data_IF_689542584409
#
_entry.id   IF_689542584409
#
_cell.length_a   1.000
_cell.length_b   1.000
_cell.length_c   1.000
_cell.angle_alpha   90.00
_cell.angle_beta   90.00
_cell.angle_gamma   90.00
#
_symmetry.space_group_name_H-M   'P 1'
#
loop_
_entity.id
_entity.type
_entity.pdbx_description
1 polymer ?
#
# COMPACT_ATOMS: atom_id res chain seq x y z
N UNK A 1 23.56 -6.30 -42.45
CA UNK A 1 22.14 -6.21 -41.79
C UNK A 1 21.78 -6.96 -41.33
N UNK A 2 22.20 -8.22 -41.04
CA UNK A 2 21.29 -9.11 -39.74
C UNK A 2 22.39 -9.53 -38.54
N UNK A 3 23.68 -8.46 -39.02
CA UNK A 3 23.93 -8.84 -37.56
C UNK A 3 23.80 -7.88 -36.27
N UNK A 4 22.97 -7.43 -36.46
CA UNK A 4 22.53 -6.65 -35.26
C UNK A 4 21.31 -6.92 -34.55
N UNK A 5 20.86 -7.82 -35.04
CA UNK A 5 19.25 -7.97 -34.94
C UNK A 5 19.58 -9.22 -33.42
N UNK A 6 18.53 -8.72 -32.28
CA UNK A 6 18.13 -9.13 -31.11
C UNK A 6 17.29 -10.10 -31.11
N UNK A 7 17.16 -11.36 -30.32
CA UNK A 7 16.01 -12.26 -30.33
C UNK A 7 15.97 -12.21 -28.77
N UNK A 8 14.32 -11.67 -28.18
CA UNK A 8 14.19 -11.42 -27.36
C UNK A 8 12.62 -12.69 -26.64
N UNK A 9 12.88 -12.88 -26.01
CA UNK A 9 11.91 -13.74 -25.25
C UNK A 9 11.48 -13.41 -23.78
N UNK A 10 10.38 -13.41 -22.88
CA UNK A 10 10.21 -13.23 -21.88
C UNK A 10 11.16 -11.92 -21.35
N UNK A 11 11.75 -12.77 -20.60
CA UNK A 11 12.81 -11.54 -19.41
C UNK A 11 14.57 -11.73 -20.19
N UNK A 12 14.92 -12.73 -21.21
CA UNK A 12 15.44 -13.44 -21.87
C UNK A 12 15.50 -12.58 -22.89
N UNK A 13 17.49 -11.67 -23.66
CA UNK A 13 17.70 -11.03 -24.68
C UNK A 13 19.46 -11.78 -24.98
N UNK A 14 18.95 -12.18 -26.25
CA UNK A 14 20.15 -12.78 -26.75
C UNK A 14 20.51 -12.41 -28.05
N UNK A 15 21.70 -12.20 -28.16
CA UNK A 15 22.40 -11.39 -29.01
C UNK A 15 23.89 -12.18 -30.02
N UNK A 16 23.46 -12.45 -31.16
CA UNK A 16 24.49 -13.57 -31.82
C UNK A 16 25.45 -12.70 -32.58
N UNK A 17 26.68 -13.02 -32.48
CA UNK A 17 27.73 -12.44 -33.29
C UNK A 17 28.32 -13.06 -34.13
N UNK A 18 28.48 -13.58 -34.91
CA UNK A 18 29.20 -14.61 -36.14
C UNK A 18 30.27 -13.86 -36.37
N UNK A 19 30.84 -12.64 -36.64
CA UNK A 19 31.85 -12.12 -36.80
C UNK A 19 32.25 -10.97 -36.34
N UNK A 20 33.35 -10.48 -35.64
CA UNK A 20 33.98 -8.88 -35.48
C UNK A 20 34.13 -8.02 -36.54
N UNK A 21 35.21 -9.33 -37.56
CA UNK A 21 35.80 -8.49 -38.39
C UNK A 21 36.80 -7.78 -38.50
N UNK A 22 36.74 -6.43 -38.98
CA UNK A 22 38.29 -5.40 -38.49
C UNK A 22 37.41 -4.59 -37.74
N UNK A 23 36.09 -4.60 -36.78
CA UNK A 23 35.83 -3.02 -36.27
C UNK A 23 35.70 -3.92 -34.63
N UNK A 24 36.31 -2.55 -34.31
CA UNK A 24 36.17 -2.22 -32.77
C UNK A 24 35.02 -2.37 -31.84
N UNK A 25 33.87 -1.68 -32.42
CA UNK A 25 33.05 -1.60 -31.87
C UNK A 25 31.71 -2.51 -32.61
N UNK A 26 30.58 -2.71 -31.91
CA UNK A 26 29.14 -3.61 -32.35
C UNK A 26 28.08 -2.86 -31.61
N UNK A 27 27.14 -2.56 -31.60
CA UNK A 27 26.13 -1.98 -30.98
C UNK A 27 24.68 -2.93 -31.62
N UNK A 28 23.94 -3.65 -30.99
CA UNK A 28 22.76 -4.22 -31.54
C UNK A 28 21.61 -3.73 -31.63
N UNK A 29 20.62 -3.80 -32.17
CA UNK A 29 19.81 -3.15 -32.46
C UNK A 29 18.64 -2.97 -31.90
N UNK A 30 17.49 -1.93 -31.38
CA UNK A 30 16.98 -2.05 -30.12
C UNK A 30 16.07 -2.96 -29.75
N UNK A 31 15.92 -3.30 -28.28
CA UNK A 31 14.88 -4.18 -28.57
C UNK A 31 14.16 -3.14 -27.18
N UNK A 32 12.61 -3.91 -26.90
CA UNK A 32 12.38 -3.74 -25.38
C UNK A 32 12.08 -4.55 -24.43
N UNK A 33 12.19 -3.95 -23.34
CA UNK A 33 12.20 -5.19 -22.09
C UNK A 33 11.50 -3.96 -21.38
N UNK A 34 10.30 -4.19 -20.68
CA UNK A 34 9.55 -4.00 -19.89
C UNK A 34 9.41 -2.24 -21.21
N UNK A 35 8.79 -0.90 -19.92
CA UNK A 35 8.40 0.30 -20.55
C UNK A 35 10.03 1.07 -21.65
N UNK A 36 10.61 0.25 -21.41
CA UNK A 36 11.85 1.13 -21.69
C UNK A 36 12.47 0.18 -22.79
N UNK A 37 13.24 0.94 -24.20
CA UNK A 37 14.28 0.34 -25.18
C UNK A 37 15.14 0.53 -24.52
N UNK A 38 16.10 -0.76 -25.08
CA UNK A 38 17.20 -0.97 -24.71
C UNK A 38 18.70 -1.35 -25.29
N UNK A 39 19.03 -0.82 -25.32
CA UNK A 39 20.65 -1.54 -26.80
C UNK A 39 21.79 -2.33 -25.80
N UNK A 40 22.54 -3.15 -26.82
CA UNK A 40 23.71 -3.49 -25.88
C UNK A 40 24.51 -3.16 -26.71
N UNK A 41 26.14 -2.78 -26.79
CA UNK A 41 27.16 -2.99 -27.21
C UNK A 41 28.21 -3.85 -26.58
N UNK A 42 29.29 -4.09 -27.45
CA UNK A 42 30.46 -4.74 -27.31
C UNK A 42 31.45 -3.54 -28.01
N UNK A 43 32.77 -3.86 -27.61
CA UNK A 43 33.46 -2.85 -27.54
C UNK A 43 35.19 -3.53 -27.61
N UNK A 44 35.61 -4.26 -28.52
CA UNK A 44 36.81 -4.90 -28.22
C UNK A 44 38.07 -3.93 -28.59
N UNK A 45 38.85 -4.11 -27.85
CA UNK A 45 40.40 -3.34 -27.63
C UNK A 45 41.38 -4.24 -27.26
N UNK A 46 42.07 -4.15 -25.78
CA UNK A 46 42.93 -5.48 -25.24
C UNK A 46 41.89 -6.15 -24.60
N UNK A 47 40.55 -5.90 -23.77
CA UNK A 47 39.89 -6.78 -23.46
C UNK A 47 38.48 -6.47 -24.26
N UNK A 48 37.35 -7.28 -24.02
CA UNK A 48 36.06 -7.29 -24.62
C UNK A 48 35.38 -6.39 -23.38
N UNK A 49 34.45 -5.57 -23.56
CA UNK A 49 33.57 -4.83 -22.75
C UNK A 49 32.11 -4.73 -23.41
N UNK A 50 31.19 -5.29 -22.79
CA UNK A 50 29.78 -5.61 -22.82
C UNK A 50 28.90 -4.45 -21.64
N UNK A 51 28.23 -3.32 -22.42
CA UNK A 51 27.56 -2.79 -22.03
C UNK A 51 25.52 -3.11 -22.17
N UNK A 52 25.21 -2.87 -21.21
CA UNK A 52 23.75 -2.86 -21.58
C UNK A 52 23.28 -1.72 -20.51
N UNK A 53 22.29 -0.89 -22.10
CA UNK A 53 21.64 0.62 -21.50
C UNK A 53 20.52 1.06 -22.11
N UNK A 54 19.58 2.17 -21.53
CA UNK A 54 18.07 2.29 -22.28
C UNK A 54 18.73 3.12 -22.82
N UNK A 55 18.22 3.29 -24.52
CA UNK A 55 17.70 4.64 -25.07
C UNK A 55 16.87 6.02 -24.55
N UNK A 56 17.10 6.77 -24.59
CA UNK A 56 17.47 8.27 -23.94
C UNK A 56 16.00 8.53 -23.98
N UNK A 57 15.00 7.96 -24.34
CA UNK A 57 13.35 8.79 -24.71
C UNK A 57 13.08 8.82 -23.19
N UNK A 58 11.70 9.93 -23.30
CA UNK A 58 11.01 10.18 -22.18
C UNK A 58 10.94 9.91 -20.69
N UNK A 59 10.04 8.66 -21.46
CA UNK A 59 10.22 7.05 -20.09
C UNK A 59 11.39 7.21 -19.82
N UNK A 60 12.50 6.50 -20.26
CA UNK A 60 13.69 6.50 -19.58
C UNK A 60 14.30 8.05 -18.66
N UNK A 61 14.13 8.73 -18.77
CA UNK A 61 14.52 9.88 -18.55
C UNK A 61 13.33 10.57 -17.38
N UNK A 62 12.35 10.23 -17.45
CA UNK A 62 11.36 10.68 -16.20
C UNK A 62 11.32 9.49 -15.34
N UNK A 63 11.72 8.35 -15.81
CA UNK A 63 11.45 6.81 -14.90
C UNK A 63 12.39 5.85 -15.71
N UNK A 64 14.07 6.16 -14.82
CA UNK A 64 15.23 5.41 -15.39
C UNK A 64 15.28 4.10 -14.37
N UNK A 65 15.47 2.97 -15.37
CA UNK A 65 15.30 1.33 -15.14
C UNK A 65 16.35 1.14 -13.64
N UNK A 66 15.91 0.46 -12.81
CA UNK A 66 16.71 -0.16 -11.56
C UNK A 66 16.14 -1.63 -12.48
N UNK A 67 17.63 -2.21 -13.00
CA UNK A 67 18.04 -3.36 -13.93
C UNK A 67 18.78 -4.23 -12.76
N UNK A 68 17.60 -6.04 -12.24
CA UNK A 68 18.55 -6.45 -11.44
C UNK A 68 18.94 -8.25 -12.85
N UNK A 69 19.86 -8.14 -13.51
CA UNK A 69 20.56 -8.89 -14.37
C UNK A 69 21.55 -9.62 -14.18
N UNK A 70 21.73 -10.65 -15.41
CA UNK A 70 22.78 -11.36 -15.48
C UNK A 70 23.42 -11.59 -17.04
N UNK A 71 24.77 -11.50 -17.49
CA UNK A 71 25.24 -11.87 -18.34
C UNK A 71 25.69 -13.41 -18.43
N UNK A 72 25.26 -14.15 -19.86
CA UNK A 72 26.58 -14.83 -20.09
C UNK A 72 26.49 -14.88 -21.94
N UNK A 73 27.95 -15.09 -22.04
CA UNK A 73 28.88 -15.35 -23.35
C UNK A 73 29.46 -16.48 -23.43
N UNK A 74 28.97 -17.15 -24.30
CA UNK A 74 28.70 -18.16 -24.85
C UNK A 74 30.00 -18.14 -26.49
N UNK A 75 30.68 -18.92 -26.74
CA UNK A 75 31.33 -19.67 -27.90
C UNK A 75 31.01 -20.72 -28.31
N UNK A 76 31.05 -20.73 -29.68
CA UNK A 76 30.57 -21.97 -30.53
C UNK A 76 31.95 -22.74 -31.04
N UNK A 77 33.28 -22.07 -30.58
CA UNK A 77 34.74 -23.14 -30.80
C UNK A 77 34.97 -23.89 -29.89
N UNK A 78 34.48 -25.53 -29.68
CA UNK A 78 35.49 -26.31 -29.17
C UNK A 78 34.05 -27.59 -28.12
N UNK A 79 34.74 -28.47 -28.22
CA UNK A 79 34.19 -29.62 -27.20
C UNK A 79 34.06 -29.31 -25.88
N UNK A 80 34.24 -28.52 -25.27
CA UNK A 80 34.71 -28.60 -23.86
C UNK A 80 34.84 -26.41 -23.49
N UNK A 81 33.83 -25.82 -23.49
CA UNK A 81 33.83 -24.62 -22.84
C UNK A 81 32.57 -24.23 -21.87
N UNK A 82 32.98 -23.67 -20.47
CA UNK A 82 31.64 -23.21 -19.99
C UNK A 82 31.50 -22.03 -20.22
N UNK A 83 30.33 -21.61 -20.16
CA UNK A 83 30.01 -19.69 -20.47
C UNK A 83 30.81 -18.99 -19.50
N UNK A 84 31.21 -17.78 -20.05
CA UNK A 84 31.34 -16.57 -19.28
C UNK A 84 30.23 -15.68 -18.88
N UNK A 85 29.82 -16.52 -17.12
CA UNK A 85 29.24 -15.79 -16.68
C UNK A 85 29.30 -14.56 -16.08
N UNK A 86 28.76 -13.36 -15.75
CA UNK A 86 28.70 -12.25 -15.25
C UNK A 86 28.14 -12.54 -13.47
N UNK A 87 28.55 -11.57 -12.52
CA UNK A 87 27.92 -11.83 -11.00
C UNK A 87 26.60 -11.24 -11.51
N UNK A 88 25.82 -11.23 -10.61
CA UNK A 88 24.31 -10.74 -10.56
C UNK A 88 24.15 -9.05 -10.45
N UNK A 89 24.35 -8.59 -11.31
CA UNK A 89 23.90 -6.90 -11.15
C UNK A 89 22.75 -6.66 -10.68
N UNK A 90 22.88 -4.90 -10.00
CA UNK A 90 21.47 -4.85 -9.35
C UNK A 90 22.00 -3.15 -9.60
N UNK A 91 21.77 -2.40 -10.91
CA UNK A 91 21.71 -1.25 -11.59
C UNK A 91 21.15 0.30 -11.41
N UNK A 92 20.82 1.09 -11.04
CA UNK A 92 20.00 1.80 -12.55
C UNK A 92 20.93 2.37 -13.06
N UNK A 93 20.45 2.39 -14.48
CA UNK A 93 21.03 2.15 -16.12
C UNK A 93 19.80 3.90 -16.56
N UNK A 94 20.89 4.36 -16.61
CA UNK A 94 20.89 6.42 -17.64
C UNK A 94 21.09 5.77 -19.14
N UNK A 95 22.26 5.63 -19.25
CA UNK A 95 23.11 5.75 -19.91
C UNK A 95 24.29 4.46 -20.50
N UNK A 96 25.03 4.61 -21.73
CA UNK A 96 26.37 3.75 -21.83
C UNK A 96 27.26 3.46 -20.97
N UNK A 97 27.33 4.65 -20.16
CA UNK A 97 28.45 4.34 -19.13
C UNK A 97 27.73 4.01 -17.73
N UNK A 98 26.67 3.47 -17.49
CA UNK A 98 26.42 3.00 -16.13
C UNK A 98 26.68 1.85 -15.74
N UNK A 99 26.80 0.86 -17.15
CA UNK A 99 27.30 -0.60 -17.06
C UNK A 99 28.11 -0.60 -17.97
N UNK A 100 29.63 -1.10 -17.73
CA UNK A 100 30.18 -1.71 -18.64
C UNK A 100 30.95 -3.48 -17.70
N UNK A 101 30.72 -4.59 -18.08
CA UNK A 101 31.43 -5.71 -18.01
C UNK A 101 32.72 -5.68 -18.73
N UNK A 102 33.23 -5.67 -18.21
CA UNK A 102 35.13 -6.20 -18.81
C UNK A 102 34.93 -7.36 -18.99
N UNK A 103 34.93 -8.13 -20.21
CA UNK A 103 35.26 -9.86 -20.22
C UNK A 103 36.75 -10.42 -20.35
N UNK A 104 37.68 -10.70 -19.63
CA UNK A 104 38.85 -11.40 -19.85
C UNK A 104 39.13 -12.85 -20.80
N UNK A 105 38.64 -12.62 -22.21
CA UNK A 105 38.84 -13.77 -22.67
C UNK A 105 38.74 -13.27 -24.20
N UNK A 106 39.82 -12.94 -25.34
CA UNK A 106 39.87 -13.14 -26.31
C UNK A 106 39.00 -14.18 -27.21
N UNK A 107 37.68 -13.21 -27.81
CA UNK A 107 36.93 -13.98 -28.26
C UNK A 107 37.35 -14.27 -30.02
N UNK A 108 37.53 -15.23 -30.59
CA UNK A 108 37.76 -14.80 -31.88
C UNK A 108 36.41 -15.98 -32.50
N UNK A 109 35.84 -15.70 -33.42
CA UNK A 109 34.95 -16.02 -34.63
C UNK A 109 33.73 -15.73 -33.47
N UNK A 110 32.54 -17.03 -33.92
CA UNK A 110 31.49 -16.36 -33.27
C UNK A 110 31.00 -16.48 -31.79
N UNK A 111 30.30 -15.90 -31.62
CA UNK A 111 29.96 -15.78 -29.85
C UNK A 111 28.49 -15.27 -29.37
N UNK A 112 27.60 -15.80 -28.33
CA UNK A 112 26.23 -15.18 -28.35
C UNK A 112 26.39 -14.44 -26.83
N UNK A 113 25.58 -13.41 -26.67
CA UNK A 113 25.58 -13.00 -25.27
C UNK A 113 24.31 -12.78 -25.13
N UNK A 114 23.91 -13.55 -23.83
CA UNK A 114 22.38 -13.13 -23.58
C UNK A 114 22.64 -12.80 -22.11
N UNK A 115 22.17 -11.78 -22.29
CA UNK A 115 21.27 -10.79 -20.60
C UNK A 115 19.67 -11.81 -20.28
N UNK A 116 19.82 -12.39 -18.80
CA UNK A 116 18.57 -12.57 -18.31
C UNK A 116 18.03 -11.12 -17.24
N UNK A 117 17.22 -10.76 -17.42
CA UNK A 117 16.63 -9.43 -16.47
C UNK A 117 15.63 -10.40 -15.12
N UNK A 118 15.91 -10.41 -14.27
CA UNK A 118 15.44 -11.00 -13.08
C UNK A 118 14.77 -10.09 -12.72
N UNK A 119 15.13 -8.73 -12.12
CA UNK A 119 13.86 -7.48 -12.16
C UNK A 119 14.47 -6.67 -12.76
N UNK A 120 12.99 -5.71 -12.86
CA UNK A 120 13.02 -4.99 -13.38
C UNK A 120 12.42 -3.86 -12.34
N UNK A 121 12.81 -2.40 -11.97
CA UNK A 121 12.38 -1.74 -11.14
C UNK A 121 12.19 -0.19 -11.46
N UNK A 122 10.82 0.52 -11.15
CA UNK A 122 10.33 1.79 -11.28
C UNK A 122 10.87 2.53 -10.15
N UNK A 123 11.36 3.86 -9.96
CA UNK A 123 11.37 4.35 -8.66
C UNK A 123 10.00 5.66 -9.02
N UNK A 124 9.45 5.51 -7.79
CA UNK A 124 8.25 6.70 -8.27
C UNK A 124 9.15 8.43 -8.01
N UNK A 125 7.95 8.95 -8.74
CA UNK A 125 7.99 10.09 -9.24
C UNK A 125 8.04 10.90 -7.56
N UNK A 126 7.80 10.53 -6.68
CA UNK A 126 7.31 11.08 -5.19
C UNK A 126 8.03 11.08 -4.14
N UNK A 127 8.98 10.27 -4.71
CA UNK A 127 9.86 9.96 -3.77
C UNK A 127 9.18 7.97 -2.97
N UNK A 128 9.75 7.25 -2.83
CA UNK A 128 9.46 6.06 -2.41
C UNK A 128 10.18 4.64 -2.91
N UNK A 129 10.04 3.76 -2.61
CA UNK A 129 10.62 2.30 -2.93
C UNK A 129 10.71 1.97 -4.53
N UNK A 130 11.61 1.18 -5.13
CA UNK A 130 11.45 0.96 -6.34
C UNK A 130 10.74 -0.47 -6.62
N UNK A 131 9.79 -0.33 -7.27
CA UNK A 131 8.70 -1.55 -7.38
C UNK A 131 9.01 -2.00 -8.35
N UNK A 132 8.90 -3.23 -8.55
CA UNK A 132 9.01 -4.50 -9.71
C UNK A 132 7.84 -3.98 -10.92
N UNK A 133 8.47 -3.68 -12.11
CA UNK A 133 7.03 -3.83 -13.05
C UNK A 133 6.49 -5.13 -13.59
N UNK A 134 7.38 -6.33 -13.47
CA UNK A 134 6.73 -7.63 -13.05
C UNK A 134 5.93 -8.16 -12.38
N UNK A 135 4.57 -9.11 -12.46
CA UNK A 135 4.12 -9.16 -11.66
C UNK A 135 4.90 -10.04 -10.57
N UNK A 136 4.95 -9.29 -9.34
CA UNK A 136 5.50 -10.56 -8.23
C UNK A 136 3.92 -10.91 -7.88
N UNK A 137 4.05 -12.29 -6.70
CA UNK A 137 2.80 -12.85 -6.72
C UNK A 137 1.71 -12.41 -6.39
N UNK A 138 2.29 -10.89 -5.76
CA UNK A 138 0.80 -10.14 -5.11
C UNK A 138 -0.59 -9.51 -6.50
N UNK A 139 0.01 -9.77 -7.91
CA UNK A 139 -1.30 -9.50 -9.26
C UNK A 139 -2.50 -10.65 -8.36
N UNK A 140 -2.11 -11.63 -8.01
CA UNK A 140 -3.35 -12.89 -7.80
C UNK A 140 -3.89 -12.46 -6.94
N UNK A 141 -3.59 -12.09 -5.50
CA UNK A 141 -4.11 -12.20 -4.29
C UNK A 141 -5.22 -10.51 -4.65
N UNK A 142 -4.46 -9.44 -5.14
CA UNK A 142 -5.25 -8.55 -5.88
C UNK A 142 -6.66 -8.64 -5.99
N UNK A 143 -6.58 -9.04 -7.45
CA UNK A 143 -7.61 -9.65 -7.93
C UNK A 143 -8.89 -10.86 -6.99
N UNK A 144 -8.03 -11.95 -6.33
CA UNK A 144 -9.11 -12.29 -5.36
C UNK A 144 -9.55 -11.77 -5.08
N UNK A 145 -9.09 -10.82 -3.81
CA UNK A 145 -9.59 -9.74 -2.75
C UNK A 145 -10.62 -8.62 -3.50
N UNK A 146 -10.50 -7.86 -4.71
CA UNK A 146 -11.33 -7.32 -5.57
C UNK A 146 -12.43 -7.96 -5.77
N UNK A 147 -12.53 -9.42 -6.02
CA UNK A 147 -13.48 -10.20 -6.74
C UNK A 147 -14.29 -10.42 -5.48
N UNK A 148 -14.16 -11.04 -4.48
CA UNK A 148 -14.23 -10.80 -2.85
C UNK A 148 -15.13 -10.09 -2.36
N UNK A 149 -14.38 -8.86 -2.47
CA UNK A 149 -14.98 -7.40 -2.04
C UNK A 149 -16.38 -7.61 -2.66
N UNK A 150 -16.80 -7.50 -3.89
CA UNK A 150 -17.13 -7.38 -5.65
C UNK A 150 -19.10 -8.17 -4.76
N UNK A 151 -18.44 -9.93 -4.27
CA UNK A 151 -19.27 -10.71 -3.90
C UNK A 151 -20.01 -9.75 -2.70
N UNK A 152 -19.48 -9.34 -1.50
CA UNK A 152 -19.76 -9.04 -0.48
C UNK A 152 -20.75 -8.13 -0.20
N UNK A 153 -20.37 -6.85 -1.32
CA UNK A 153 -21.16 -5.72 -1.64
C UNK A 153 -22.78 -5.96 -2.16
N UNK A 154 -22.49 -7.15 -3.51
CA UNK A 154 -23.47 -7.52 -3.73
C UNK A 154 -24.27 -8.35 -2.42
N UNK A 155 -24.08 -9.60 -1.77
CA UNK A 155 -24.67 -9.41 -0.53
C UNK A 155 -25.25 -8.80 -0.14
N UNK A 156 -24.80 -7.46 0.73
CA UNK A 156 -25.24 -6.33 1.24
C UNK A 156 -26.49 -5.95 0.45
N UNK A 157 -26.23 -5.31 -0.47
CA UNK A 157 -26.67 -4.06 -1.67
C UNK A 157 -28.26 -5.13 -2.15
N UNK A 158 -27.81 -6.24 -2.17
CA UNK A 158 -29.42 -7.31 -3.04
C UNK A 158 -29.69 -8.05 -2.00
N UNK A 159 -29.27 -8.20 -0.53
CA UNK A 159 -30.09 -9.47 0.00
C UNK A 159 -30.20 -10.49 -0.04
N UNK A 160 -28.70 -10.41 -0.47
CA UNK A 160 -29.13 -12.15 -1.16
C UNK A 160 -28.71 -13.19 0.00
N UNK A 161 -29.63 -13.67 0.69
CA UNK A 161 -29.52 -14.55 1.73
C UNK A 161 -29.35 -13.96 2.82
N UNK A 162 -29.58 -12.87 3.11
CA UNK A 162 -29.87 -12.42 4.49
C UNK A 162 -30.86 -12.59 5.21
N UNK A 163 -29.97 -12.99 6.43
CA UNK A 163 -30.80 -13.92 7.74
C UNK A 163 -30.62 -13.65 9.19
N UNK A 164 -30.39 -11.99 8.99
CA UNK A 164 -30.83 -11.19 10.10
C UNK A 164 -31.06 -9.72 9.85
N UNK A 165 -31.74 -9.30 10.48
CA UNK A 165 -32.85 -7.72 10.59
C UNK A 165 -32.34 -6.59 11.83
N UNK A 166 -31.76 -6.05 11.24
CA UNK A 166 -31.23 -4.74 11.99
C UNK A 166 -32.05 -3.87 12.02
N UNK A 167 -32.40 -3.42 13.52
CA UNK A 167 -33.79 -2.30 13.64
C UNK A 167 -32.64 -1.24 14.33
N UNK A 168 -32.78 -0.19 13.16
CA UNK A 168 -32.64 1.03 13.78
C UNK A 168 -33.29 2.32 13.89
N UNK A 169 -32.70 3.52 14.94
CA UNK A 169 -33.96 4.24 15.68
C UNK A 169 -34.91 4.54 14.75
N UNK A 170 -34.53 4.52 13.37
CA UNK A 170 -35.55 5.03 12.34
C UNK A 170 -35.42 4.14 11.46
N UNK A 171 -35.35 3.30 10.89
CA UNK A 171 -35.05 2.07 10.03
C UNK A 171 -34.78 0.93 10.19
N UNK A 172 -34.67 0.11 9.00
CA UNK A 172 -34.54 -1.71 8.85
C UNK A 172 -33.60 -1.55 8.11
N UNK A 173 -32.61 -2.63 8.46
CA UNK A 173 -31.74 -3.00 7.75
C UNK A 173 -31.49 -4.64 7.31
N UNK A 174 -30.97 -5.13 6.68
CA UNK A 174 -30.77 -6.54 6.36
C UNK A 174 -29.26 -6.95 6.16
N UNK A 175 -28.52 -7.94 6.85
CA UNK A 175 -27.19 -8.48 6.58
C UNK A 175 -27.12 -10.23 6.97
N UNK A 176 -25.93 -10.61 7.38
CA UNK A 176 -25.94 -11.48 7.95
C UNK A 176 -24.90 -11.59 8.93
N UNK A 177 -25.76 -12.94 9.66
CA UNK A 177 -24.95 -13.45 10.65
C UNK A 177 -23.64 -14.03 10.95
N UNK A 178 -23.40 -14.34 9.61
CA UNK A 178 -21.60 -15.15 9.38
C UNK A 178 -21.01 -13.85 9.31
N UNK A 179 -21.33 -12.64 8.70
CA UNK A 179 -20.29 -11.70 8.59
C UNK A 179 -20.22 -10.67 9.76
N UNK A 180 -21.61 -11.02 10.22
CA UNK A 180 -21.43 -9.69 11.64
C UNK A 180 -20.64 -10.67 12.97
N UNK A 181 -20.92 -11.95 13.18
CA UNK A 181 -20.16 -13.02 14.14
C UNK A 181 -18.58 -13.09 13.91
N UNK A 182 -18.03 -13.13 12.58
CA UNK A 182 -16.29 -13.28 11.81
C UNK A 182 -16.21 -11.42 12.36
N UNK A 183 -16.37 -10.58 12.54
CA UNK A 183 -15.93 -9.13 12.77
C UNK A 183 -16.42 -8.60 13.89
N UNK A 184 -16.95 -9.25 14.51
CA UNK A 184 -17.77 -8.93 16.30
C UNK A 184 -17.93 -10.40 17.34
N UNK A 185 -16.65 -10.59 18.55
CA UNK A 185 -17.35 -11.39 19.34
C UNK A 185 -18.40 -11.07 20.20
N UNK A 186 -19.13 -10.13 19.69
CA UNK A 186 -20.55 -9.44 20.61
C UNK A 186 -21.23 -10.05 19.84
N UNK A 187 -21.14 -9.84 18.59
CA UNK A 187 -22.42 -10.28 17.71
C UNK A 187 -22.34 -11.96 17.62
N UNK A 188 -21.08 -12.33 17.55
CA UNK A 188 -20.89 -13.78 17.52
C UNK A 188 -21.70 -14.53 18.82
N UNK A 189 -21.11 -14.25 20.05
CA UNK A 189 -22.28 -14.24 21.27
C UNK A 189 -23.42 -14.18 21.39
N UNK A 190 -24.06 -13.15 20.59
CA UNK A 190 -25.26 -12.72 20.56
C UNK A 190 -25.97 -13.67 20.09
N UNK A 191 -26.21 -14.74 18.44
CA UNK A 191 -26.21 -15.31 17.99
C UNK A 191 -26.34 -16.74 18.22
N UNK A 192 -24.86 -17.12 18.78
CA UNK A 192 -24.53 -18.27 19.67
C UNK A 192 -25.78 -18.67 20.52
N UNK A 193 -26.54 -17.65 21.23
CA UNK A 193 -27.29 -17.98 22.62
C UNK A 193 -28.89 -17.99 21.87
N UNK A 194 -29.35 -17.75 20.61
CA UNK A 194 -30.43 -17.44 19.96
C UNK A 194 -30.27 -18.64 18.35
N UNK A 195 -30.10 -20.05 18.56
CA UNK A 195 -29.69 -20.69 16.92
C UNK A 195 -30.79 -20.89 16.25
N UNK A 196 -31.90 -20.89 16.94
CA UNK A 196 -33.06 -21.40 16.26
C UNK A 196 -34.09 -20.28 15.43
N UNK A 197 -33.58 -19.12 16.08
CA UNK A 197 -34.68 -18.06 15.00
C UNK A 197 -34.31 -18.10 13.78
N UNK A 198 -35.13 -18.35 12.66
CA UNK A 198 -35.08 -18.39 11.59
C UNK A 198 -34.83 -16.85 10.62
N UNK A 199 -35.15 -16.02 11.67
CA UNK A 199 -34.87 -14.66 11.16
C UNK A 199 -35.03 -13.83 12.30
N UNK A 200 -33.56 -13.97 13.02
CA UNK A 200 -33.37 -12.87 14.51
C UNK A 200 -33.02 -11.54 14.19
N UNK A 201 -33.54 -11.04 14.75
CA UNK A 201 -33.74 -9.78 14.83
C UNK A 201 -32.82 -8.89 16.24
N UNK A 202 -31.96 -7.92 15.37
CA UNK A 202 -30.77 -7.17 16.51
C UNK A 202 -31.13 -5.54 16.36
N UNK A 203 -31.38 -5.14 17.51
CA UNK A 203 -31.79 -4.31 17.57
C UNK A 203 -30.69 -3.38 17.96
N UNK A 204 -30.36 -2.00 17.39
CA UNK A 204 -29.03 -1.07 17.40
C UNK A 204 -29.93 0.43 17.26
N UNK A 205 -30.97 0.58 18.19
CA UNK A 205 -31.08 2.05 18.77
C UNK A 205 -30.65 3.17 18.96
N UNK A 206 -29.28 3.13 19.03
CA UNK A 206 -28.10 3.96 19.30
C UNK A 206 -27.71 4.61 17.75
N UNK A 207 -27.94 4.24 16.88
CA UNK A 207 -27.73 4.25 15.42
C UNK A 207 -28.94 4.80 14.29
N UNK A 208 -28.97 6.28 13.28
CA UNK A 208 -29.51 6.28 12.24
C UNK A 208 -29.15 5.66 11.72
N UNK A 209 -30.20 4.92 10.54
CA UNK A 209 -30.23 4.14 9.34
C UNK A 209 -28.92 4.46 8.86
N UNK A 210 -28.75 5.26 8.21
CA UNK A 210 -27.38 5.55 7.69
C UNK A 210 -26.14 5.26 7.88
N UNK A 211 -25.85 6.17 9.55
CA UNK A 211 -24.94 5.28 10.37
C UNK A 211 -24.57 3.97 10.26
N UNK A 212 -25.90 3.30 10.85
CA UNK A 212 -25.40 2.20 10.73
C UNK A 212 -25.13 1.01 9.27
N UNK A 213 -26.20 1.82 8.03
CA UNK A 213 -25.17 1.66 6.73
C UNK A 213 -24.01 1.81 6.94
N UNK A 214 -22.98 2.64 7.05
CA UNK A 214 -21.50 2.92 6.88
C UNK A 214 -20.84 1.70 7.86
N UNK A 215 -21.78 1.43 9.02
CA UNK A 215 -21.02 0.44 9.81
C UNK A 215 -21.50 -0.78 8.60
N UNK A 216 -22.02 -1.53 8.35
CA UNK A 216 -22.25 -2.47 7.55
C UNK A 216 -21.21 -2.28 6.47
N UNK A 217 -21.04 -1.17 5.47
CA UNK A 217 -20.12 -1.22 4.64
C UNK A 217 -18.70 -1.28 5.18
N UNK A 218 -18.33 -0.87 6.02
CA UNK A 218 -17.18 -1.25 6.96
C UNK A 218 -17.56 -2.60 6.93
N UNK A 219 -18.22 -3.52 7.77
CA UNK A 219 -17.68 -4.64 8.13
C UNK A 219 -17.66 -5.69 6.40
N UNK A 220 -18.36 -5.42 5.55
CA UNK A 220 -18.63 -5.59 4.09
C UNK A 220 -17.40 -5.45 3.18
N UNK A 221 -16.25 -4.60 3.73
CA UNK A 221 -15.12 -3.79 2.84
C UNK A 221 -15.60 -3.32 1.76
N UNK A 222 -16.76 -2.40 1.92
CA UNK A 222 -17.50 -1.27 0.59
C UNK A 222 -17.32 0.15 1.24
N UNK A 223 -17.05 0.31 2.23
CA UNK A 223 -17.50 1.71 2.74
C UNK A 223 -15.94 2.83 2.23
N UNK A 224 -16.93 3.80 1.61
CA UNK A 224 -16.06 4.91 1.41
C UNK A 224 -15.51 5.94 2.26
N UNK A 225 -14.07 6.66 1.82
CA UNK A 225 -13.96 7.49 2.53
C UNK A 225 -14.79 9.04 3.06
N UNK A 226 -15.66 9.33 2.33
CA UNK A 226 -16.64 10.56 2.52
C UNK A 226 -17.63 9.76 3.54
N UNK A 227 -18.04 8.43 3.44
CA UNK A 227 -19.02 8.22 4.29
C UNK A 227 -18.52 7.99 6.06
N UNK A 228 -17.40 7.01 5.61
CA UNK A 228 -16.72 7.06 7.00
C UNK A 228 -16.34 8.15 8.07
N UNK A 229 -15.90 9.35 7.21
CA UNK A 229 -15.61 10.74 7.68
C UNK A 229 -17.15 10.89 8.18
N UNK A 230 -18.24 11.07 7.06
CA UNK A 230 -19.40 11.48 7.85
C UNK A 230 -19.75 10.75 9.33
N UNK A 231 -19.79 9.71 9.30
CA UNK A 231 -20.35 8.76 10.11
C UNK A 231 -19.20 8.35 11.52
N UNK A 232 -17.63 8.69 11.30
CA UNK A 232 -17.04 8.31 12.15
C UNK A 232 -17.21 8.38 13.90
N UNK A 233 -17.61 9.29 14.23
CA UNK A 233 -18.22 9.23 15.61
C UNK A 233 -19.00 8.08 15.86
N UNK A 234 -20.48 7.81 15.14
CA UNK A 234 -20.99 6.99 15.48
C UNK A 234 -20.57 5.33 15.29
N UNK A 235 -19.47 5.49 14.25
CA UNK A 235 -19.03 4.33 14.06
C UNK A 235 -18.17 3.78 15.25
N UNK A 236 -17.35 5.04 15.64
CA UNK A 236 -16.41 4.68 17.02
C UNK A 236 -17.48 4.05 18.60
N UNK A 237 -18.73 4.80 18.80
CA UNK A 237 -19.30 4.53 19.22
C UNK A 237 -19.94 2.79 19.47
N UNK A 238 -20.15 2.48 17.94
CA UNK A 238 -20.59 1.24 17.41
C UNK A 238 -19.15 0.15 17.65
N UNK A 239 -17.89 0.24 17.23
CA UNK A 239 -17.14 -0.13 17.30
C UNK A 239 -16.68 -0.70 18.66
N UNK A 240 -16.75 -0.18 19.90
CA UNK A 240 -16.53 0.60 21.30
C UNK A 240 -17.65 -0.96 21.74
N UNK A 241 -18.78 -0.49 21.38
CA UNK A 241 -19.96 -1.58 21.72
C UNK A 241 -20.23 -2.99 21.55
N UNK A 242 -19.34 -3.13 20.29
CA UNK A 242 -19.35 -4.08 19.37
C UNK A 242 -18.14 -5.12 19.37
N UNK A 243 -17.60 -4.20 20.12
CA UNK A 243 -15.81 -5.00 20.59
C UNK A 243 -15.11 -5.18 18.72
N UNK A 244 -15.11 -4.45 17.93
CA UNK A 244 -14.84 -3.96 16.73
C UNK A 244 -13.82 -3.00 16.73
N UNK A 245 -12.40 -3.75 17.07
CA UNK A 245 -11.08 -2.98 17.34
C UNK A 245 -10.47 -2.53 16.27
N UNK A 246 -10.31 -3.00 15.46
CA UNK A 246 -9.63 -2.44 13.95
C UNK A 246 -10.36 -1.28 13.37
N UNK A 247 -11.77 -1.09 13.46
CA UNK A 247 -12.63 -0.19 13.32
C UNK A 247 -12.42 1.09 14.38
N UNK A 248 -12.59 0.72 15.63
CA UNK A 248 -12.14 1.45 16.41
C UNK A 248 -11.01 2.25 16.48
N UNK A 249 -9.67 1.55 15.86
CA UNK A 249 -8.60 2.57 16.09
C UNK A 249 -8.51 3.21 15.05
N UNK A 250 -9.05 2.90 14.07
CA UNK A 250 -9.12 3.26 12.87
C UNK A 250 -10.48 4.65 12.95
N UNK A 251 -11.04 4.80 13.66
CA UNK A 251 -11.81 6.26 14.00
C UNK A 251 -10.97 7.17 15.39
N UNK A 252 -10.19 6.68 16.11
CA UNK A 252 -9.00 6.75 16.59
C UNK A 252 -8.05 7.71 15.69
N UNK A 253 -7.51 7.10 15.01
CA UNK A 253 -6.09 7.86 14.14
C UNK A 253 -7.11 8.99 13.12
N UNK A 254 -7.93 8.72 12.75
CA UNK A 254 -9.23 9.86 11.94
C UNK A 254 -9.42 10.79 12.41
N UNK A 255 -9.75 10.89 13.99
CA UNK A 255 -10.36 12.21 14.97
C UNK A 255 -9.14 12.35 15.28
N UNK A 256 -7.60 11.92 15.45
CA UNK A 256 -6.29 12.66 15.54
C UNK A 256 -6.00 13.65 14.43
N UNK A 257 -6.14 13.21 13.03
CA UNK A 257 -5.69 13.84 12.39
C UNK A 257 -6.05 15.35 11.88
N UNK A 258 -7.27 15.80 12.34
CA UNK A 258 -8.29 16.93 12.05
C UNK A 258 -8.34 17.67 13.29
N UNK A 259 -7.95 17.17 14.75
CA UNK A 259 -7.83 18.25 15.69
C UNK A 259 -7.86 19.88 15.34
N UNK A 260 -8.67 20.70 16.04
CA UNK A 260 -8.92 21.89 16.12
C UNK A 260 -9.94 22.57 17.11
N UNK A 261 -9.53 23.36 16.98
CA UNK A 261 -10.55 24.39 18.26
C UNK A 261 -12.06 23.93 18.74
N UNK A 262 -12.42 23.57 17.02
CA UNK A 262 -14.06 23.47 17.24
C UNK A 262 -14.59 22.44 17.47
N UNK A 263 -13.65 21.41 17.71
CA UNK A 263 -13.95 19.86 17.89
C UNK A 263 -13.24 19.54 19.38
N UNK A 264 -11.77 20.50 19.86
CA UNK A 264 -11.10 19.35 20.63
C UNK A 264 -11.29 18.91 21.68
N UNK A 265 -12.43 19.73 22.10
CA UNK A 265 -13.18 19.55 23.36
C UNK A 265 -14.16 17.95 23.22
N UNK A 266 -14.86 18.16 22.42
CA UNK A 266 -15.82 17.09 21.89
C UNK A 266 -14.96 16.00 22.12
N UNK A 267 -13.60 15.53 20.71
CA UNK A 267 -12.75 14.91 20.68
C UNK A 267 -12.32 14.42 22.26
N UNK A 268 -11.69 15.07 22.75
CA UNK A 268 -10.92 15.06 24.55
C UNK A 268 -12.07 13.63 25.20
N UNK A 269 -13.47 14.51 25.43
CA UNK A 269 -14.72 13.68 25.99
C UNK A 269 -14.94 12.11 25.46
N UNK A 270 -15.01 12.24 23.94
CA UNK A 270 -14.94 10.77 23.60
C UNK A 270 -13.60 10.00 23.70
N UNK A 271 -12.59 10.66 23.29
CA UNK A 271 -11.08 9.73 23.87
C UNK A 271 -11.76 9.58 25.57
N UNK A 272 -11.63 10.04 26.25
CA UNK A 272 -12.06 9.61 27.82
C UNK A 272 -13.20 8.27 27.95
N UNK A 273 -14.00 8.63 27.11
CA UNK A 273 -15.65 7.43 27.33
C UNK A 273 -14.86 6.50 26.89
N UNK A 274 -14.53 6.18 25.47
CA UNK A 274 -14.19 5.17 24.68
C UNK A 274 -12.15 4.42 25.56
N UNK A 275 -11.81 5.28 26.19
CA UNK A 275 -10.65 4.95 26.38
C UNK A 275 -9.50 5.17 25.21
N UNK A 276 -9.63 6.22 24.26
CA UNK A 276 -8.74 6.41 23.19
C UNK A 276 -7.28 7.38 23.66
N UNK A 277 -6.33 6.43 23.97
CA UNK A 277 -5.54 7.47 25.11
C UNK A 277 -4.25 7.68 23.78
N UNK A 278 -4.39 7.35 22.27
CA UNK A 278 -3.39 8.65 21.81
C UNK A 278 -4.01 9.87 21.50
N UNK A 279 -5.64 9.61 21.47
CA UNK A 279 -6.58 10.66 21.03
C UNK A 279 -6.68 11.73 22.06
N UNK A 280 -7.19 11.24 23.19
CA UNK A 280 -6.52 11.81 24.51
C UNK A 280 -5.57 12.45 24.46
N UNK A 281 -4.07 11.79 24.27
CA UNK A 281 -2.75 12.71 24.47
C UNK A 281 -2.39 13.75 23.24
N UNK A 282 -3.31 13.58 21.95
CA UNK A 282 -2.98 14.57 21.18
C UNK A 282 -4.10 15.40 21.49
N UNK A 283 -5.12 15.68 22.26
CA UNK A 283 -5.96 16.62 22.45
C UNK A 283 -5.68 17.22 22.98
N UNK A 284 -5.08 16.66 24.41
CA UNK A 284 -4.30 17.58 25.51
C UNK A 284 -2.48 18.17 25.18
N UNK A 285 -1.89 18.10 24.08
CA UNK A 285 -0.44 18.54 23.36
C UNK A 285 -1.58 19.67 22.28
N UNK A 286 -2.65 18.92 22.07
CA UNK A 286 -3.27 20.59 21.11
C UNK A 286 -3.69 21.23 21.96
N UNK A 287 -4.04 21.58 23.45
CA UNK A 287 -4.80 22.76 24.26
C UNK A 287 -3.67 22.87 25.04
N UNK A 288 -2.99 22.22 25.63
CA UNK A 288 -1.91 22.84 26.60
C UNK A 288 -0.73 23.27 26.41
N UNK A 289 -0.18 22.06 25.46
CA UNK A 289 1.32 22.20 25.21
C UNK A 289 1.52 23.13 24.00
N UNK A 290 0.43 23.09 23.30
CA UNK A 290 0.31 24.37 22.07
C UNK A 290 -0.27 26.13 22.35
N UNK A 291 -0.79 25.56 23.79
CA UNK A 291 -1.53 26.46 24.30
C UNK A 291 -2.95 26.94 23.49
N UNK A 292 -3.46 26.34 22.68
CA UNK A 292 -4.77 26.34 22.23
C UNK A 292 -5.90 26.14 23.12
N UNK A 293 -5.56 26.41 24.75
CA UNK A 293 -6.49 26.29 25.68
C UNK A 293 -7.29 27.52 25.84
N UNK A 294 -6.39 28.78 25.40
CA UNK A 294 -7.24 29.78 25.00
C UNK A 294 -8.27 30.15 24.01
N UNK A 295 -8.01 29.46 22.97
CA UNK A 295 -8.96 29.81 22.00
C UNK A 295 -10.72 28.99 21.75
N UNK A 296 -10.29 28.28 23.29
CA UNK A 296 -11.64 27.64 23.68
C UNK A 296 -12.36 27.79 25.06
N UNK A 297 -11.84 28.93 25.37
CA UNK A 297 -11.95 29.59 26.65
C UNK A 297 -13.95 29.71 26.94
N UNK A 298 -14.07 29.94 26.03
CA UNK A 298 -15.38 30.05 25.85
C UNK A 298 -16.85 29.15 26.13
N UNK A 299 -15.92 27.73 25.83
CA UNK A 299 -16.82 26.21 25.92
C UNK A 299 -16.10 26.05 27.03
N UNK A 300 -15.19 26.19 27.45
CA UNK A 300 -14.42 25.42 28.70
C UNK A 300 -15.54 25.16 30.11
N UNK A 301 -16.25 25.98 30.12
CA UNK A 301 -17.26 26.14 31.35
C UNK A 301 -18.55 25.41 31.01
N UNK A 302 -18.87 24.88 30.05
CA UNK A 302 -19.98 23.85 29.18
C UNK A 302 -19.55 22.74 29.69
N UNK A 303 -18.18 22.54 28.88
CA UNK A 303 -17.67 21.11 28.66
C UNK A 303 -16.98 20.58 30.38
N UNK A 304 -16.43 21.56 31.69
CA UNK A 304 -16.62 20.96 32.67
C UNK A 304 -17.92 20.73 33.93
N UNK A 305 -18.95 21.18 32.97
CA UNK A 305 -20.21 20.86 33.79
C UNK A 305 -20.53 19.21 33.63
N UNK A 306 -19.80 18.71 32.14
CA UNK A 306 -20.25 17.37 31.76
C UNK A 306 -18.92 16.38 31.62
N UNK A 307 -17.79 17.29 31.88
CA UNK A 307 -16.37 16.09 31.93
C UNK A 307 -16.51 15.39 33.49
N UNK A 308 -16.06 14.17 32.79
CA UNK A 308 -16.12 13.43 34.55
C UNK A 308 -14.55 14.17 35.26
N UNK A 309 -14.80 13.44 36.52
CA UNK A 309 -13.50 14.15 37.59
C UNK A 309 -12.30 13.85 37.30
N UNK A 310 -11.91 12.89 37.26
CA UNK A 310 -10.77 12.60 36.69
C UNK A 310 -9.96 13.12 35.14
N UNK A 311 -10.92 13.25 34.24
CA UNK A 311 -10.32 14.46 33.03
C UNK A 311 -9.89 15.60 33.92
N UNK A 312 -11.06 16.38 34.29
CA UNK A 312 -10.76 17.34 34.79
C UNK A 312 -9.48 17.64 35.67
N UNK A 313 -9.07 16.79 36.71
CA UNK A 313 -8.05 16.45 37.25
C UNK A 313 -6.82 16.73 36.21
N UNK A 314 -6.96 15.46 35.26
CA UNK A 314 -5.57 15.37 34.26
C UNK A 314 -5.60 17.21 33.68
N UNK A 315 -6.37 17.78 33.40
CA UNK A 315 -6.60 19.24 32.69
C UNK A 315 -6.03 20.30 33.76
N UNK A 316 -6.25 20.38 34.76
CA UNK A 316 -5.74 20.59 35.86
C UNK A 316 -3.86 20.82 36.10
N UNK A 317 -3.85 19.52 36.16
CA UNK A 317 -2.58 18.81 35.85
C UNK A 317 -1.57 19.60 34.92
N UNK A 318 -2.17 19.49 34.00
CA UNK A 318 -1.14 19.83 32.80
C UNK A 318 -0.99 21.59 32.75
N UNK A 319 -2.20 22.34 33.62
CA UNK A 319 -2.25 23.40 33.21
C UNK A 319 -1.21 23.90 34.66
N UNK A 320 -1.00 23.35 35.47
CA UNK A 320 0.40 23.55 36.96
C UNK A 320 1.68 23.59 36.16
N UNK A 321 1.73 21.90 35.13
CA UNK A 321 2.78 21.68 34.70
C UNK A 321 3.48 22.92 33.84
N UNK A 322 2.58 23.25 32.75
CA UNK A 322 2.66 24.46 31.75
C UNK A 322 3.36 25.94 32.62
N UNK A 323 2.41 26.19 33.74
CA UNK A 323 2.62 26.94 34.86
C UNK A 323 4.22 26.99 34.81
N UNK A 324 4.73 26.07 35.37
CA UNK A 324 5.86 26.12 35.83
C UNK A 324 7.17 25.95 35.17
N UNK A 325 7.24 26.44 33.70
CA UNK A 325 7.65 26.28 32.69
C UNK A 325 7.62 27.64 31.81
N UNK A 326 6.62 28.26 32.29
CA UNK A 326 6.75 29.88 32.03
C UNK A 326 7.52 30.98 32.82
#
# INVERSE_FOLDING_TARGET
MAEAKVETISRLVQWKIETFGPCTFKKSDPFKMGPWTWNLSVEKNRHMYIRLFPEPTRIAKEQPPIARFILRVTTNNGLNRRPYISPIHERLLRTSEDFVWPVDSSFYGRFMIDVEFLDLKVCPTNGGEATSIWPCGGQTLSLATQSTLRCLSRMLNESIYADVTIKTNDGTLWAHKAILSASSPVFHSMFLENPEEESSTVNIEDMAVDSCTALLSYLYGTINQEDFWKHRLSLLGAANKYDIIDLKDLCEESLMEDINCGNVLERLQEACLYKLDKLKKGCMTYLFDFGKIYDVRDELGVFFKHAERELMVDMFQEVLAAWKLA
#
